data_IF_877518308589
#
_entry.id   IF_877518308589
#
_cell.length_a   1.000
_cell.length_b   1.000
_cell.length_c   1.000
_cell.angle_alpha   90.00
_cell.angle_beta   90.00
_cell.angle_gamma   90.00
#
_symmetry.space_group_name_H-M   'P 1'
#
loop_
_entity.id
_entity.type
_entity.pdbx_description
1 polymer ?
#
# COMPACT_ATOMS: atom_id res chain seq x y z
N UNK A 1 16.56 -0.94 1.86
CA UNK A 1 15.02 -2.12 2.53
C UNK A 1 14.39 -1.93 1.49
N UNK A 2 13.53 -3.10 1.17
CA UNK A 2 12.74 -3.37 0.20
C UNK A 2 11.34 -2.87 0.75
N UNK A 3 10.60 -2.05 -0.54
CA UNK A 3 9.58 -1.53 -0.29
C UNK A 3 8.46 -2.16 -0.92
N UNK A 4 7.54 -2.83 -0.17
CA UNK A 4 6.17 -3.56 -1.17
C UNK A 4 4.87 -3.25 -0.21
N UNK A 5 4.60 -2.20 -1.48
CA UNK A 5 2.78 -1.36 -1.06
C UNK A 5 2.08 -2.08 -1.62
N UNK A 6 0.81 -2.17 -1.28
CA UNK A 6 -0.27 -3.42 -1.69
C UNK A 6 -1.00 -2.82 -1.62
N UNK A 7 -2.09 -2.76 -2.25
CA UNK A 7 -3.85 -2.41 -2.51
C UNK A 7 -4.50 -3.51 -2.77
N UNK A 8 -5.78 -3.40 -1.53
CA UNK A 8 -6.44 -4.55 -1.73
C UNK A 8 -7.42 -4.10 -2.27
N UNK A 9 -8.41 -4.68 -3.10
CA UNK A 9 -9.32 -4.13 -3.62
C UNK A 9 -10.83 -5.04 -3.51
N UNK A 10 -11.68 -4.75 -2.75
CA UNK A 10 -13.09 -4.97 -2.10
C UNK A 10 -14.16 -4.89 -3.06
N UNK A 11 -14.85 -5.82 -3.45
CA UNK A 11 -16.11 -6.38 -4.40
C UNK A 11 -17.08 -5.53 -4.38
N UNK A 12 -17.14 -4.52 -3.15
CA UNK A 12 -17.97 -2.96 -2.94
C UNK A 12 -17.37 -1.80 -3.63
N UNK A 13 -16.31 -2.34 -4.29
CA UNK A 13 -15.65 -0.82 -5.15
C UNK A 13 -16.30 -0.59 -6.34
N UNK A 14 -15.97 0.70 -6.65
CA UNK A 14 -16.40 1.24 -8.43
C UNK A 14 -15.02 0.64 -9.05
N UNK A 15 -15.59 0.51 -9.98
CA UNK A 15 -14.37 -0.05 -11.33
C UNK A 15 -13.44 0.46 -11.54
N UNK A 16 -14.17 1.97 -11.80
CA UNK A 16 -13.46 3.17 -12.30
C UNK A 16 -12.53 3.58 -12.01
N UNK A 17 -13.09 4.35 -10.16
CA UNK A 17 -12.19 4.52 -9.25
C UNK A 17 -10.92 3.48 -8.93
N UNK A 18 -11.10 2.43 -8.71
CA UNK A 18 -10.33 1.36 -8.42
C UNK A 18 -9.31 1.20 -9.46
N UNK A 19 -9.48 1.30 -10.65
CA UNK A 19 -8.29 1.18 -12.01
C UNK A 19 -7.55 2.40 -11.54
N UNK A 20 -8.32 3.38 -11.51
CA UNK A 20 -7.82 4.56 -11.66
C UNK A 20 -6.31 5.05 -10.67
N UNK A 21 -6.85 4.06 -9.17
CA UNK A 21 -5.85 4.56 -8.10
C UNK A 21 -4.75 3.60 -8.35
N UNK A 22 -5.48 2.11 -9.00
CA UNK A 22 -4.05 1.22 -9.17
C UNK A 22 -3.10 1.34 -10.19
N UNK A 23 -3.63 2.01 -11.32
CA UNK A 23 -3.08 2.67 -12.23
C UNK A 23 -1.70 3.91 -11.74
N UNK A 24 -2.64 5.14 -10.95
CA UNK A 24 -1.98 6.28 -10.10
C UNK A 24 -0.55 5.38 -9.59
N UNK A 25 -1.17 4.37 -8.53
CA UNK A 25 -0.21 3.64 -7.63
C UNK A 25 1.38 2.97 -7.90
N UNK A 26 0.81 2.16 -9.77
CA UNK A 26 1.87 1.92 -10.28
C UNK A 26 2.95 2.38 -11.05
N UNK A 27 1.63 3.50 -11.86
CA UNK A 27 2.29 3.91 -13.51
C UNK A 27 3.23 5.24 -12.65
N UNK A 28 2.44 5.97 -12.07
CA UNK A 28 2.76 7.58 -11.82
C UNK A 28 4.44 7.35 -11.79
N UNK A 29 5.04 7.06 -10.94
CA UNK A 29 6.34 6.74 -10.77
C UNK A 29 7.08 5.31 -10.37
N UNK A 30 7.85 4.40 -10.86
CA UNK A 30 7.67 2.89 -10.83
C UNK A 30 8.40 3.01 -9.91
N UNK A 31 9.98 4.51 -9.55
CA UNK A 31 11.37 3.44 -8.88
C UNK A 31 10.99 4.46 -7.07
N UNK A 32 9.68 4.80 -6.94
CA UNK A 32 9.77 5.39 -5.73
C UNK A 32 9.06 4.78 -4.18
N UNK A 33 9.18 5.06 -3.17
CA UNK A 33 8.69 3.87 -2.33
C UNK A 33 7.63 3.72 -2.19
N UNK A 34 6.73 4.46 -2.64
CA UNK A 34 5.61 4.18 -2.90
C UNK A 34 4.72 3.76 -4.14
N UNK A 35 5.26 3.23 -4.94
CA UNK A 35 4.52 2.89 -5.76
C UNK A 35 3.98 1.18 -5.46
N UNK A 36 3.13 1.16 -6.02
CA UNK A 36 2.66 -0.35 -5.11
C UNK A 36 3.02 -1.59 -6.19
N UNK A 37 3.50 -2.78 -5.54
CA UNK A 37 4.42 -4.07 -5.83
C UNK A 37 3.07 -5.19 -6.14
N UNK A 38 1.97 -5.32 -5.52
CA UNK A 38 1.26 -5.73 -5.30
C UNK A 38 -0.13 -5.47 -5.00
N UNK A 39 -1.52 -6.21 -6.14
CA UNK A 39 -2.79 -6.02 -6.04
C UNK A 39 -3.28 -6.99 -5.45
N UNK A 40 -4.20 -7.05 -4.47
CA UNK A 40 -4.44 -8.25 -3.56
C UNK A 40 -6.48 -7.93 -4.68
N UNK A 41 -7.00 -8.71 -4.88
CA UNK A 41 -8.42 -8.74 -5.45
C UNK A 41 -9.13 -10.01 -4.70
N UNK A 42 -10.46 -8.97 -4.29
CA UNK A 42 -11.55 -10.02 -3.71
C UNK A 42 -11.89 -10.66 -5.09
N UNK A 43 -12.19 -12.43 -4.57
CA UNK A 43 -12.05 -12.91 -5.41
C UNK A 43 -13.93 -13.26 -6.06
N UNK A 44 -14.66 -12.23 -5.26
CA UNK A 44 -16.11 -11.79 -5.97
C UNK A 44 -16.57 -10.82 -6.78
N UNK A 45 -14.90 -10.06 -7.33
CA UNK A 45 -14.69 -8.98 -7.92
C UNK A 45 -14.29 -9.11 -9.07
N UNK A 46 -13.26 -10.41 -9.37
CA UNK A 46 -12.33 -10.88 -10.18
C UNK A 46 -13.35 -10.56 -12.02
N UNK A 47 -14.23 -11.10 -11.67
CA UNK A 47 -15.07 -11.03 -13.71
C UNK A 47 -15.31 -9.35 -13.54
N UNK A 48 -15.72 -8.59 -12.63
CA UNK A 48 -16.13 -7.33 -12.96
C UNK A 48 -15.15 -6.29 -12.55
N UNK A 49 -14.20 -6.22 -11.93
CA UNK A 49 -12.94 -5.32 -11.77
C UNK A 49 -11.56 -5.79 -12.33
N UNK A 50 -11.11 -7.15 -12.74
CA UNK A 50 -10.06 -7.73 -12.88
C UNK A 50 -9.79 -7.26 -14.26
N UNK A 51 -10.66 -7.65 -15.48
CA UNK A 51 -10.39 -7.48 -16.89
C UNK A 51 -10.16 -5.51 -17.00
N UNK A 52 -11.10 -4.94 -16.90
CA UNK A 52 -10.23 -3.71 -16.65
C UNK A 52 -9.45 -3.13 -16.25
N UNK A 53 -9.12 -3.71 -15.01
CA UNK A 53 -7.58 -3.58 -14.31
C UNK A 53 -6.71 -3.68 -14.81
N UNK A 54 -6.66 -5.53 -15.34
CA UNK A 54 -5.73 -5.43 -16.07
C UNK A 54 -5.13 -5.20 -17.67
N UNK A 55 -6.24 -4.41 -18.28
CA UNK A 55 -6.20 -3.55 -19.80
C UNK A 55 -5.97 -2.25 -19.14
N UNK A 56 -5.95 -1.66 -18.26
CA UNK A 56 -5.73 -0.33 -18.39
C UNK A 56 -4.11 -0.22 -18.06
N UNK A 57 -3.44 -1.52 -16.30
CA UNK A 57 -2.09 -1.25 -16.73
C UNK A 57 -1.57 -1.95 -17.66
N UNK A 58 -1.56 -2.81 -18.67
CA UNK A 58 -1.23 -3.39 -19.67
C UNK A 58 -0.68 -2.21 -20.90
N UNK A 59 -2.05 -1.26 -20.86
CA UNK A 59 -2.23 -0.02 -21.65
C UNK A 59 -1.20 0.99 -21.41
N UNK A 60 -0.98 1.19 -20.16
CA UNK A 60 0.04 1.90 -19.56
C UNK A 60 1.11 1.19 -19.52
N UNK A 61 1.95 0.22 -20.10
CA UNK A 61 3.18 -0.22 -20.56
C UNK A 61 3.51 -1.71 -19.21
N UNK A 62 2.28 -1.55 -18.09
CA UNK A 62 2.87 -1.95 -17.23
C UNK A 62 2.98 -3.79 -17.33
N UNK A 63 4.18 -4.39 -16.92
CA UNK A 63 4.17 -6.04 -16.92
C UNK A 63 2.94 -6.58 -15.97
N UNK A 64 2.38 -7.26 -16.01
CA UNK A 64 1.38 -7.81 -14.92
C UNK A 64 1.51 -9.43 -15.19
N UNK A 65 2.04 -9.69 -13.43
CA UNK A 65 2.21 -11.10 -13.08
C UNK A 65 0.97 -11.45 -12.10
N UNK A 66 0.33 -12.76 -12.24
CA UNK A 66 -0.90 -13.14 -11.45
C UNK A 66 -0.93 -14.38 -11.05
N UNK A 67 -1.81 -15.01 -10.52
CA UNK A 67 -1.87 -15.73 -10.12
C UNK A 67 -2.90 -16.64 -11.08
N UNK A 68 -3.39 -18.09 -11.17
CA UNK A 68 -4.15 -19.24 -12.26
C UNK A 68 -5.27 -18.39 -12.32
N UNK A 69 -5.80 -17.37 -11.72
CA UNK A 69 -7.27 -16.69 -11.40
C UNK A 69 -6.91 -15.80 -13.09
N UNK A 70 -6.12 -14.73 -12.55
CA UNK A 70 -5.64 -13.51 -13.25
C UNK A 70 -5.07 -14.39 -14.55
N UNK A 71 -4.82 -15.13 -14.96
CA UNK A 71 -4.14 -15.77 -16.39
C UNK A 71 -5.39 -16.53 -16.79
N UNK A 72 -6.72 -16.63 -16.44
CA UNK A 72 -7.68 -17.32 -17.08
C UNK A 72 -8.14 -15.89 -17.56
N UNK A 73 -8.06 -14.54 -17.22
CA UNK A 73 -9.17 -13.30 -17.62
C UNK A 73 -7.99 -12.67 -18.71
N UNK A 74 -6.50 -13.20 -18.83
CA UNK A 74 -5.72 -12.17 -19.90
C UNK A 74 -4.76 -12.97 -20.46
N UNK A 75 -4.19 -13.59 -21.31
CA UNK A 75 -3.24 -14.67 -21.86
C UNK A 75 -2.01 -13.49 -21.89
N UNK A 76 -2.44 -11.91 -21.55
CA UNK A 76 -0.97 -11.26 -21.64
C UNK A 76 -0.60 -11.21 -19.50
N UNK A 77 -1.14 -11.91 -18.88
CA UNK A 77 -0.65 -11.99 -18.24
C UNK A 77 0.24 -13.25 -17.55
N UNK A 78 1.26 -13.05 -17.10
CA UNK A 78 2.27 -13.40 -16.75
C UNK A 78 1.91 -14.47 -15.36
N UNK A 79 2.90 -15.73 -15.95
CA UNK A 79 2.49 -16.76 -14.02
C UNK A 79 3.66 -16.04 -13.19
N UNK A 80 2.42 -15.41 -11.55
CA UNK A 80 3.71 -15.13 -10.81
C UNK A 80 4.01 -16.43 -10.14
N UNK A 81 5.16 -16.00 -9.30
CA UNK A 81 5.98 -17.21 -8.97
C UNK A 81 5.59 -16.59 -7.19
N UNK A 82 6.05 -17.54 -6.21
CA UNK A 82 6.36 -17.31 -5.20
C UNK A 82 7.47 -15.86 -4.39
N UNK A 83 8.26 -15.60 -5.33
CA UNK A 83 9.21 -14.89 -5.31
C UNK A 83 8.53 -13.33 -5.58
N UNK A 84 7.57 -13.24 -6.14
CA UNK A 84 6.58 -12.17 -6.71
C UNK A 84 5.84 -11.27 -5.60
N UNK A 85 5.39 -12.75 -4.42
CA UNK A 85 4.81 -11.53 -3.24
C UNK A 85 5.34 -10.80 -2.48
N UNK A 86 7.79 -11.13 -2.64
CA UNK A 86 7.94 -10.83 -2.10
C UNK A 86 9.31 -9.66 -2.71
N UNK A 87 8.59 -9.55 -4.25
CA UNK A 87 9.76 -8.54 -4.63
C UNK A 87 8.93 -7.03 -4.67
N UNK A 88 10.15 -6.29 -4.76
CA UNK A 88 10.26 -4.85 -4.82
C UNK A 88 10.55 -4.60 -6.47
N UNK A 89 9.83 -4.46 -7.66
CA UNK A 89 10.23 -4.77 -8.92
C UNK A 89 11.01 -3.24 -9.40
N UNK A 90 10.58 -2.15 -8.44
CA UNK A 90 11.15 -0.72 -9.40
C UNK A 90 10.89 -0.86 -10.76
N UNK A 91 9.94 -0.85 -11.12
CA UNK A 91 10.24 -0.82 -12.79
C UNK A 91 8.19 -0.82 -13.01
N UNK A 92 7.87 -0.66 -14.09
CA UNK A 92 6.19 -1.11 -14.70
C UNK A 92 6.04 -2.10 -14.54
N UNK A 93 6.42 -3.47 -13.27
CA UNK A 93 6.06 -4.83 -13.01
C UNK A 93 5.29 -4.56 -11.78
N UNK A 94 3.81 -5.16 -12.09
CA UNK A 94 3.03 -5.77 -10.83
C UNK A 94 2.77 -6.88 -10.59
N UNK A 95 2.23 -7.47 -9.49
CA UNK A 95 2.02 -8.88 -9.24
C UNK A 95 0.54 -8.45 -8.58
N UNK A 96 -0.64 -9.31 -9.15
CA UNK A 96 -1.61 -9.99 -8.67
C UNK A 96 -2.42 -10.88 -8.15
N UNK A 97 -3.21 -10.94 -7.12
CA UNK A 97 -3.39 -12.27 -5.86
C UNK A 97 -4.94 -12.03 -5.89
N UNK A 98 -5.65 -12.93 -5.92
CA UNK A 98 -7.13 -13.22 -5.64
C UNK A 98 -6.90 -13.90 -4.54
N UNK A 99 -7.95 -13.01 -3.50
CA UNK A 99 -7.99 -13.46 -2.17
C UNK A 99 -9.33 -13.36 -2.05
N UNK A 100 -9.84 -14.28 -0.46
CA UNK A 100 -10.82 -14.12 0.21
C UNK A 100 -11.19 -13.49 0.97
N UNK A 101 -11.77 -12.30 0.96
CA UNK A 101 -12.07 -10.68 1.20
C UNK A 101 -10.68 -10.28 2.09
N UNK A 102 -11.35 -9.47 2.59
CA UNK A 102 -10.37 -8.43 3.67
C UNK A 102 -9.43 -9.19 4.64
N UNK A 103 -10.12 -10.51 4.82
CA UNK A 103 -9.07 -11.18 6.07
C UNK A 103 -8.00 -11.93 5.30
N UNK A 104 -8.04 -12.63 4.53
CA UNK A 104 -6.48 -13.09 3.46
C UNK A 104 -5.78 -12.01 3.32
N UNK A 105 -6.26 -11.08 2.51
CA UNK A 105 -5.39 -9.67 2.34
C UNK A 105 -4.99 -9.46 3.04
N UNK A 106 -5.56 -9.12 4.64
CA UNK A 106 -4.54 -8.58 5.91
C UNK A 106 -3.79 -9.81 5.87
N UNK A 107 -3.47 -10.83 6.24
CA UNK A 107 -2.74 -11.80 6.22
C UNK A 107 -1.96 -11.81 5.13
N UNK A 108 -1.87 -11.85 3.64
CA UNK A 108 -1.01 -11.36 2.53
C UNK A 108 0.09 -10.16 2.97
N UNK A 109 -0.86 -9.28 3.43
CA UNK A 109 -0.09 -7.69 3.98
C UNK A 109 1.12 -8.21 4.87
N UNK A 110 0.34 -8.75 5.92
CA UNK A 110 1.75 -8.97 7.44
C UNK A 110 2.88 -10.43 6.74
N UNK A 111 2.18 -10.96 5.79
CA UNK A 111 3.81 -12.16 5.71
C UNK A 111 4.45 -11.44 4.80
N UNK A 112 3.83 -11.17 3.32
CA UNK A 112 4.80 -10.02 2.35
C UNK A 112 5.15 -8.84 2.27
N UNK A 113 4.10 -7.67 2.93
CA UNK A 113 4.35 -6.50 3.30
C UNK A 113 5.64 -5.96 3.84
N UNK A 114 5.95 -4.53 3.46
CA UNK A 114 7.49 -4.36 4.31
C UNK A 114 6.77 -3.40 5.83
N UNK A 115 5.81 -3.34 5.81
CA UNK A 115 5.43 -2.59 7.13
C UNK A 115 5.47 -0.86 6.47
N UNK A 116 5.45 -0.34 5.08
CA UNK A 116 5.55 1.01 4.62
C UNK A 116 4.05 1.18 4.45
N UNK A 117 3.36 1.26 3.42
CA UNK A 117 2.04 1.75 2.98
C UNK A 117 1.23 0.99 2.55
N UNK A 118 0.20 0.51 2.59
CA UNK A 118 -0.87 -0.17 2.31
C UNK A 118 -2.40 0.59 2.19
N UNK A 119 -2.87 -0.08 1.17
CA UNK A 119 -4.15 0.96 0.68
C UNK A 119 -5.72 -0.13 0.72
N UNK A 120 -6.53 0.05 0.87
CA UNK A 120 -8.05 -0.62 0.41
C UNK A 120 -8.67 0.35 -0.31
N UNK A 121 -9.21 -0.11 -1.35
CA UNK A 121 -10.65 0.38 -2.10
C UNK A 121 -11.68 -0.65 -1.82
N UNK A 122 -12.67 0.18 -1.27
CA UNK A 122 -13.68 -0.26 -0.77
C UNK A 122 -15.19 0.40 -0.44
N UNK A 123 -16.41 0.49 -0.80
CA UNK A 123 -17.50 1.42 0.09
C UNK A 123 -17.84 0.38 1.11
N UNK A 124 -17.44 -0.44 1.44
CA UNK A 124 -17.82 -1.58 2.48
C UNK A 124 -16.85 -0.80 4.05
N UNK A 125 -17.73 0.16 4.70
CA UNK A 125 -17.17 0.84 6.14
C UNK A 125 -16.83 -0.30 6.97
N UNK A 126 -17.24 -1.17 6.97
CA UNK A 126 -16.81 -2.48 8.50
C UNK A 126 -15.47 -3.27 7.79
N UNK A 127 -15.17 -3.15 6.47
CA UNK A 127 -14.09 -3.73 6.09
C UNK A 127 -12.84 -2.80 5.85
N UNK A 128 -13.43 -1.52 5.53
CA UNK A 128 -12.68 0.08 5.63
C UNK A 128 -11.88 -0.31 7.13
N UNK A 129 -13.30 -0.44 7.91
CA UNK A 129 -12.39 -0.03 9.24
C UNK A 129 -11.37 -1.13 10.10
N UNK A 130 -11.89 -2.25 9.78
CA UNK A 130 -11.45 -3.66 9.65
C UNK A 130 -9.93 -3.29 9.74
N UNK A 131 -9.57 -2.89 8.41
CA UNK A 131 -8.40 -3.25 7.26
C UNK A 131 -7.34 -1.76 8.21
N UNK A 132 -7.76 -0.70 8.17
CA UNK A 132 -7.16 0.37 8.61
C UNK A 132 -6.88 0.57 10.53
N UNK A 133 -7.54 -0.44 11.13
CA UNK A 133 -7.18 -0.95 12.31
C UNK A 133 -6.32 -2.01 12.52
N UNK A 134 -6.31 -2.74 11.62
CA UNK A 134 -5.65 -4.16 11.71
C UNK A 134 -4.55 -4.16 11.21
N UNK A 135 -4.22 -3.95 9.83
CA UNK A 135 -3.00 -3.79 8.94
C UNK A 135 -2.04 -2.58 10.15
N UNK A 136 -0.88 -3.65 9.87
CA UNK A 136 0.29 -2.98 11.08
C UNK A 136 1.30 -2.13 10.10
N UNK A 137 0.79 -1.34 9.13
CA UNK A 137 1.91 -0.93 8.20
C UNK A 137 1.94 0.81 8.58
N UNK A 138 3.30 1.27 8.40
CA UNK A 138 3.40 2.84 9.08
C UNK A 138 2.26 3.59 8.69
N UNK A 139 1.75 3.27 6.89
CA UNK A 139 0.70 3.89 6.47
C UNK A 139 -0.17 3.26 6.20
N UNK A 140 -1.89 3.61 6.22
CA UNK A 140 -2.71 2.50 5.94
C UNK A 140 -3.89 3.51 5.60
N UNK A 141 -4.25 3.53 4.15
CA UNK A 141 -5.49 4.20 3.52
C UNK A 141 -6.14 3.60 2.93
N UNK A 142 -7.44 4.96 2.73
CA UNK A 142 -8.28 4.11 2.19
C UNK A 142 -8.83 5.10 0.53
N UNK A 143 -9.35 4.29 -0.22
CA UNK A 143 -9.88 4.71 -1.66
C UNK A 143 -8.49 5.98 -2.03
N UNK A 144 -7.11 5.77 -1.62
CA UNK A 144 -6.14 6.42 -2.60
C UNK A 144 -5.02 5.55 -2.71
N UNK A 145 -4.20 6.23 -3.68
CA UNK A 145 -3.06 5.98 -4.19
C UNK A 145 -2.31 5.92 -3.27
N UNK A 146 -1.35 4.71 -2.66
CA UNK A 146 -0.12 4.70 -1.84
C UNK A 146 1.25 5.41 -2.30
N UNK A 147 0.91 6.48 -3.55
CA UNK A 147 2.05 7.47 -4.09
C UNK A 147 1.30 8.82 -2.95
N UNK A 148 0.34 8.81 -2.54
CA UNK A 148 0.31 9.86 -1.72
C UNK A 148 1.01 9.72 -0.28
N UNK A 149 1.67 8.46 0.21
CA UNK A 149 2.76 8.29 1.12
C UNK A 149 4.09 9.34 0.98
N UNK A 150 3.52 10.23 0.89
CA UNK A 150 4.91 11.60 1.20
C UNK A 150 4.85 12.47 1.97
N UNK A 151 5.66 12.72 2.89
CA UNK A 151 5.91 14.01 3.46
C UNK A 151 5.76 15.53 3.39
N UNK A 152 5.71 15.77 2.02
CA UNK A 152 5.48 16.70 1.33
C UNK A 152 3.95 16.67 1.09
N UNK A 153 2.93 15.39 0.92
CA UNK A 153 1.62 15.31 0.64
C UNK A 153 0.68 15.38 2.31
N UNK A 154 1.89 14.84 3.04
CA UNK A 154 1.40 15.09 4.58
C UNK A 154 1.97 16.11 5.22
N UNK A 155 2.41 17.07 4.61
CA UNK A 155 2.43 18.76 5.08
C UNK A 155 3.60 18.45 6.35
N UNK A 156 4.80 17.69 6.47
CA UNK A 156 5.86 17.41 7.25
C UNK A 156 6.62 18.77 6.46
N UNK A 157 6.53 18.84 5.46
CA UNK A 157 7.31 19.71 4.94
C UNK A 157 8.59 19.49 4.15
N UNK A 158 9.29 17.99 4.54
CA UNK A 158 9.93 17.35 3.93
C UNK A 158 10.03 16.41 3.99
N UNK A 159 10.83 15.15 3.28
CA UNK A 159 11.15 13.72 3.29
C UNK A 159 12.31 13.56 3.36
N UNK A 160 13.12 13.20 4.59
CA UNK A 160 14.35 12.57 4.86
C UNK A 160 15.10 11.41 4.52
N UNK A 161 13.94 10.82 5.05
CA UNK A 161 13.94 9.09 5.18
C UNK A 161 12.71 8.86 5.54
N UNK A 162 12.60 7.20 5.57
CA UNK A 162 11.16 6.57 5.71
C UNK A 162 11.63 5.80 6.66
N UNK A 163 10.76 5.14 7.76
CA UNK A 163 10.99 3.89 8.97
C UNK A 163 9.62 3.39 8.73
N UNK A 164 9.67 2.40 8.92
CA UNK A 164 8.77 0.92 8.73
C UNK A 164 8.70 0.15 10.37
N UNK A 165 9.74 0.70 11.01
CA UNK A 165 9.99 0.02 12.53
C UNK A 165 8.54 0.49 13.35
N UNK A 166 8.45 -0.15 14.32
CA UNK A 166 7.21 0.50 15.36
C UNK A 166 7.38 1.78 16.62
N UNK A 167 8.58 1.88 16.50
CA UNK A 167 9.28 2.69 17.25
C UNK A 167 9.39 4.21 16.11
N UNK A 168 9.52 5.32 17.22
CA UNK A 168 9.95 6.67 16.61
C UNK A 168 10.99 6.78 15.69
N UNK A 169 10.90 7.13 14.57
CA UNK A 169 10.08 7.86 14.29
C UNK A 169 9.72 7.05 12.78
N UNK A 170 8.56 6.90 12.61
CA UNK A 170 7.79 6.23 11.86
C UNK A 170 7.11 6.79 10.48
N UNK A 171 6.77 5.92 9.24
CA UNK A 171 6.38 6.89 8.02
C UNK A 171 7.17 8.02 7.68
N UNK A 172 6.94 8.53 6.83
CA UNK A 172 7.87 9.32 6.05
C UNK A 172 8.69 10.68 7.94
N UNK A 173 9.78 10.45 7.70
CA UNK A 173 10.57 11.19 8.55
C UNK A 173 11.23 12.07 8.27
N UNK A 174 10.62 13.63 8.58
CA UNK A 174 10.93 14.99 8.31
C UNK A 174 11.06 15.21 9.47
N UNK A 175 10.98 16.97 9.86
CA UNK A 175 11.94 17.26 10.60
C UNK A 175 11.79 17.10 12.26
N UNK A 176 10.57 17.18 12.16
CA UNK A 176 10.22 16.20 13.54
C UNK A 176 10.83 15.13 14.31
N UNK A 177 10.68 14.15 13.04
CA UNK A 177 11.26 12.57 12.94
C UNK A 177 13.17 12.75 13.41
N UNK A 178 13.32 13.83 13.35
CA UNK A 178 14.60 14.02 12.95
C UNK A 178 15.53 14.96 14.15
N UNK A 179 14.07 15.79 15.34
CA UNK A 179 14.43 16.02 16.53
C UNK A 179 14.40 15.30 17.80
N UNK A 180 14.78 15.91 18.78
CA UNK A 180 14.65 15.38 20.17
C UNK A 180 14.41 16.52 21.00
N UNK A 181 13.51 16.49 22.09
CA UNK A 181 13.37 17.58 23.32
C UNK A 181 14.05 17.36 24.54
N UNK A 182 14.35 18.76 25.26
CA UNK A 182 14.26 18.46 26.63
C UNK A 182 13.70 18.92 27.19
N UNK A 183 13.55 18.95 28.55
CA UNK A 183 13.06 19.39 29.39
C UNK A 183 13.65 20.18 30.28
N UNK A 184 12.98 21.71 30.41
CA UNK A 184 13.74 22.83 31.12
C UNK A 184 12.73 22.90 32.14
N UNK A 185 13.11 22.88 33.76
CA UNK A 185 13.24 23.32 34.97
C UNK A 185 13.13 24.21 35.55
N UNK A 186 12.66 25.76 35.42
CA UNK A 186 13.27 26.71 36.84
C UNK A 186 12.64 26.25 37.85
N UNK A 187 12.71 26.81 39.13
CA UNK A 187 12.18 26.38 40.27
C UNK A 187 13.01 27.81 41.14
N UNK A 188 12.20 27.74 42.12
CA UNK A 188 12.29 28.65 43.38
C UNK A 188 12.56 28.37 44.84
N UNK A 189 13.17 26.93 44.64
CA UNK A 189 12.73 26.66 46.17
C UNK A 189 11.72 24.78 45.80
N UNK A 190 11.04 24.59 45.13
CA UNK A 190 10.08 23.65 45.30
C UNK A 190 10.49 22.21 45.63
N UNK A 191 9.94 21.57 46.23
CA UNK A 191 10.91 20.29 46.82
C UNK A 191 9.57 19.70 46.76
N UNK A 192 9.63 18.31 46.73
CA UNK A 192 8.95 16.70 46.42
C UNK A 192 8.71 16.42 47.48
N UNK A 193 7.05 16.41 48.01
CA UNK A 193 6.86 15.57 49.42
C UNK A 193 7.37 14.39 49.63
#
# INVERSE_FOLDING_TARGET
MCIRDSLYVDETSDTEIASKIIENAKLRRTGICGAAETILIDENCVDTHLPKIITDLINGGCEVRGDNVCMKISDKVLKASEEDWGTEYLDAIISIKTVKGVDEAIEHIATYGSGHTESIISEDKEKVEKFLNTVGSAIVMHNTSTQFADGGEFGLGAEIGIATGKLHARGPVGLEGLTTYKYIVRGNGQVRP
#
